data_IF_828131113577
#
_entry.id   IF_828131113577
#
_cell.length_a   1.000
_cell.length_b   1.000
_cell.length_c   1.000
_cell.angle_alpha   90.00
_cell.angle_beta   90.00
_cell.angle_gamma   90.00
#
_symmetry.space_group_name_H-M   'P 1'
#
loop_
_entity.id
_entity.type
_entity.pdbx_description
1 polymer ?
#
# COMPACT_ATOMS: atom_id res chain seq x y z
N UNK A 1 19.24 23.93 23.98
CA UNK A 1 19.17 24.00 22.69
C UNK A 1 18.04 23.34 22.08
N UNK A 2 17.11 24.02 21.58
CA UNK A 2 15.75 23.66 20.68
C UNK A 2 15.71 22.87 19.68
N UNK A 3 16.78 21.70 19.76
CA UNK A 3 16.31 20.86 18.73
C UNK A 3 14.93 20.96 17.63
N UNK A 4 14.89 22.51 16.32
CA UNK A 4 14.40 22.29 15.45
C UNK A 4 13.41 20.58 15.20
N UNK A 5 12.23 20.93 15.09
CA UNK A 5 11.42 19.29 15.03
C UNK A 5 11.29 18.76 13.80
N UNK A 6 11.57 17.96 13.63
CA UNK A 6 11.86 17.30 12.24
C UNK A 6 11.32 17.54 11.06
N UNK A 7 9.92 18.23 11.30
CA UNK A 7 9.19 18.27 10.60
C UNK A 7 9.48 20.29 9.16
N UNK A 8 10.18 20.70 10.36
CA UNK A 8 11.00 22.06 10.24
C UNK A 8 12.32 22.30 9.43
N UNK A 9 13.01 20.91 10.20
CA UNK A 9 14.40 20.53 9.85
C UNK A 9 14.35 19.52 8.77
N UNK A 10 13.46 18.35 8.36
CA UNK A 10 13.48 17.85 6.92
C UNK A 10 12.36 17.41 7.10
N UNK A 11 11.36 17.70 6.22
CA UNK A 11 10.02 17.73 6.10
C UNK A 11 9.78 16.45 5.36
N UNK A 12 10.95 15.94 3.91
CA UNK A 12 10.81 14.61 3.29
C UNK A 12 11.26 13.49 4.18
N UNK A 13 11.91 13.74 5.25
CA UNK A 13 11.99 12.35 6.14
C UNK A 13 11.27 12.43 6.97
N UNK A 14 10.43 13.53 8.09
CA UNK A 14 8.93 13.62 8.14
C UNK A 14 7.63 12.80 7.67
N UNK A 15 7.53 12.98 6.82
CA UNK A 15 6.39 13.03 5.40
C UNK A 15 6.71 10.94 5.43
N UNK A 16 7.89 10.92 5.09
CA UNK A 16 7.99 9.36 5.01
C UNK A 16 8.13 8.39 6.03
N UNK A 17 8.57 9.09 7.44
CA UNK A 17 8.60 8.33 8.18
C UNK A 17 7.46 8.13 8.64
N UNK A 18 6.37 8.94 8.60
CA UNK A 18 4.76 8.78 8.38
C UNK A 18 4.03 7.81 7.93
N UNK A 19 4.83 7.46 6.75
CA UNK A 19 4.34 6.92 5.81
C UNK A 19 4.25 5.30 6.28
N UNK A 20 5.96 5.18 6.75
CA UNK A 20 6.34 3.80 6.99
C UNK A 20 5.51 3.82 8.24
N UNK A 21 5.32 4.52 8.89
CA UNK A 21 4.53 3.90 10.21
C UNK A 21 3.36 3.26 9.81
N UNK A 22 2.54 4.25 9.06
CA UNK A 22 1.46 3.68 8.44
C UNK A 22 1.54 2.32 8.10
N UNK A 23 2.07 2.32 6.82
CA UNK A 23 2.54 1.06 6.70
C UNK A 23 2.83 -0.47 7.83
N UNK A 24 3.61 0.01 8.72
CA UNK A 24 3.70 -0.69 10.00
C UNK A 24 2.71 -0.95 10.34
N UNK A 25 1.82 -0.07 10.58
CA UNK A 25 0.51 -0.23 11.25
C UNK A 25 -0.45 -1.48 10.43
N UNK A 26 -0.52 -0.87 9.30
CA UNK A 26 -1.13 -2.20 8.25
C UNK A 26 -0.45 -3.75 8.16
N UNK A 27 0.39 -3.73 8.82
CA UNK A 27 0.96 -5.02 9.32
C UNK A 27 2.24 -5.11 8.07
N UNK A 28 2.49 -4.35 7.15
CA UNK A 28 3.75 -4.25 5.96
C UNK A 28 4.95 -4.74 6.16
N UNK A 29 5.17 -4.95 7.17
CA UNK A 29 6.59 -4.87 8.40
C UNK A 29 7.26 -3.37 8.50
N UNK A 30 8.19 -3.39 8.92
CA UNK A 30 9.16 -2.34 9.34
C UNK A 30 10.01 -1.92 8.22
N UNK A 31 9.19 -1.04 7.37
CA UNK A 31 9.81 -0.50 6.75
C UNK A 31 11.22 0.64 6.21
N UNK A 32 11.30 1.12 7.93
CA UNK A 32 11.80 2.58 8.20
C UNK A 32 13.25 2.13 8.04
N UNK A 33 14.16 2.64 7.77
CA UNK A 33 15.75 2.20 7.70
C UNK A 33 16.41 2.30 9.25
N UNK A 34 16.18 3.58 10.19
CA UNK A 34 16.51 3.68 11.57
C UNK A 34 16.15 2.38 12.02
N UNK A 35 17.01 1.71 12.74
CA UNK A 35 16.95 0.54 14.10
C UNK A 35 15.47 1.24 14.95
N UNK A 36 14.38 0.98 15.17
CA UNK A 36 13.58 0.91 16.25
C UNK A 36 13.70 0.72 16.96
N UNK A 37 14.30 1.02 18.50
CA UNK A 37 14.29 0.77 19.88
C UNK A 37 12.90 -0.30 20.12
N UNK A 38 12.25 -0.77 19.34
CA UNK A 38 10.72 -1.41 19.75
C UNK A 38 11.29 -2.95 20.86
N UNK A 39 10.68 -2.73 22.01
CA UNK A 39 10.93 -3.45 23.42
C UNK A 39 10.24 -4.80 22.83
N UNK A 40 10.87 -6.30 23.08
CA UNK A 40 10.70 -7.17 22.69
C UNK A 40 9.29 -7.83 22.41
N UNK A 41 8.34 -7.13 23.93
CA UNK A 41 6.76 -7.56 23.79
C UNK A 41 6.06 -7.14 22.58
N UNK A 42 6.76 -5.61 22.19
CA UNK A 42 6.03 -4.94 20.78
C UNK A 42 6.47 -5.44 19.63
N UNK A 43 7.56 -6.18 19.58
CA UNK A 43 8.22 -6.81 18.15
C UNK A 43 7.14 -8.34 18.34
N UNK A 44 7.01 -8.99 19.11
CA UNK A 44 6.35 -10.07 19.50
C UNK A 44 4.61 -10.15 19.05
N UNK A 45 4.00 -9.01 19.37
CA UNK A 45 3.01 -8.31 19.48
C UNK A 45 2.64 -8.24 18.14
N UNK A 46 3.40 -7.75 17.29
CA UNK A 46 3.70 -7.06 16.10
C UNK A 46 3.82 -8.27 15.09
N UNK A 47 4.64 -9.57 15.42
CA UNK A 47 4.91 -10.34 14.38
C UNK A 47 3.79 -10.81 14.75
N UNK A 48 2.71 -11.29 15.72
CA UNK A 48 1.32 -11.96 15.78
C UNK A 48 0.54 -11.12 14.69
N UNK A 49 0.72 -9.99 14.88
CA UNK A 49 -0.53 -9.15 13.96
C UNK A 49 -0.07 -8.91 12.37
N UNK A 50 1.06 -9.25 11.79
CA UNK A 50 1.56 -9.31 11.10
C UNK A 50 1.09 -10.80 10.23
N UNK A 51 0.61 -11.85 10.88
CA UNK A 51 0.60 -12.83 10.46
C UNK A 51 -0.95 -13.16 10.59
N UNK A 52 -1.40 -12.43 11.51
CA UNK A 52 -3.21 -12.04 11.47
C UNK A 52 -3.65 -11.48 9.94
N UNK A 53 -2.82 -10.59 9.71
CA UNK A 53 -2.91 -9.49 8.85
C UNK A 53 -2.92 -10.12 7.35
N UNK A 54 -1.82 -10.75 7.11
CA UNK A 54 -1.43 -11.41 5.67
C UNK A 54 -2.13 -12.60 5.31
N UNK A 55 -2.60 -13.41 6.95
CA UNK A 55 -3.16 -14.98 6.45
C UNK A 55 -4.56 -14.37 6.14
N UNK A 56 -5.02 -13.41 7.02
CA UNK A 56 -6.51 -12.93 6.20
C UNK A 56 -6.75 -12.50 5.09
N UNK A 57 -5.89 -11.82 4.52
CA UNK A 57 -5.86 -12.06 2.91
C UNK A 57 -5.92 -12.50 2.43
N UNK A 58 -4.53 -13.96 2.76
CA UNK A 58 -4.32 -15.53 2.08
C UNK A 58 -6.29 -16.28 2.42
N UNK A 59 -6.27 -15.90 3.02
CA UNK A 59 -8.29 -16.57 3.32
C UNK A 59 -9.17 -16.19 2.03
N UNK A 60 -9.00 -14.52 2.18
CA UNK A 60 -9.96 -14.02 1.29
C UNK A 60 -9.55 -14.29 -0.16
N UNK A 61 -8.53 -14.40 -0.58
CA UNK A 61 -8.04 -14.73 -1.82
C UNK A 61 -8.54 -16.80 -1.95
N UNK A 62 -8.46 -17.52 -0.81
CA UNK A 62 -8.67 -18.69 -1.17
C UNK A 62 -10.67 -18.98 -1.20
N UNK A 63 -10.77 -17.92 -0.39
CA UNK A 63 -12.34 -17.84 -0.48
C UNK A 63 -12.89 -17.23 -2.04
N UNK A 64 -11.96 -16.61 -2.66
CA UNK A 64 -12.47 -16.46 -4.13
C UNK A 64 -12.06 -17.56 -5.14
N UNK A 65 -11.17 -18.14 -4.74
CA UNK A 65 -10.91 -19.34 -5.49
C UNK A 65 -11.91 -20.41 -5.53
N UNK A 66 -12.17 -20.81 -3.90
CA UNK A 66 -13.34 -21.64 -3.88
C UNK A 66 -14.56 -20.83 -4.36
N UNK A 67 -15.46 -19.97 -4.36
CA UNK A 67 -15.84 -19.41 -5.13
C UNK A 67 -16.27 -19.58 -6.21
N UNK A 68 -15.08 -20.45 -7.25
CA UNK A 68 -15.49 -20.11 -8.62
C UNK A 68 -15.97 -21.85 -8.28
N UNK A 69 -15.64 -22.56 -7.85
CA UNK A 69 -15.50 -24.35 -7.45
C UNK A 69 -17.88 -24.18 -7.40
N UNK A 70 -18.50 -23.13 -6.73
CA UNK A 70 -19.83 -23.04 -6.41
C UNK A 70 -20.43 -23.17 -7.79
N UNK A 71 -21.76 -23.75 -7.94
CA UNK A 71 -22.62 -23.67 -9.27
C UNK A 71 -23.90 -22.98 -8.74
N UNK A 72 -23.87 -22.46 -7.64
CA UNK A 72 -25.24 -22.35 -6.97
C UNK A 72 -25.03 -20.33 -7.20
N UNK A 73 -24.33 -19.86 -7.55
CA UNK A 73 -24.12 -18.36 -7.50
C UNK A 73 -25.28 -17.30 -8.41
N UNK A 74 -25.76 -16.73 -7.71
CA UNK A 74 -26.32 -15.04 -8.63
C UNK A 74 -25.89 -14.61 -9.35
N UNK A 75 -26.23 -14.02 -10.85
CA UNK A 75 -25.41 -13.31 -11.59
C UNK A 75 -24.86 -11.78 -10.87
N UNK A 76 -25.33 -11.41 -9.79
CA UNK A 76 -24.55 -10.73 -8.89
C UNK A 76 -23.37 -11.03 -8.52
N UNK A 77 -22.99 -11.88 -7.75
CA UNK A 77 -22.37 -12.98 -6.97
C UNK A 77 -20.88 -13.17 -7.94
N UNK A 78 -21.37 -13.82 -9.00
CA UNK A 78 -20.52 -13.85 -10.29
C UNK A 78 -19.91 -12.71 -10.93
N UNK A 79 -20.70 -11.67 -10.90
CA UNK A 79 -19.73 -10.09 -11.91
C UNK A 79 -19.05 -9.23 -10.19
N UNK A 80 -19.38 -9.56 -9.39
CA UNK A 80 -18.45 -9.18 -7.85
C UNK A 80 -16.93 -9.98 -7.78
N UNK A 81 -17.53 -11.47 -7.76
CA UNK A 81 -16.32 -12.61 -8.11
C UNK A 81 -15.24 -12.35 -9.08
N UNK A 82 -16.09 -12.15 -10.22
CA UNK A 82 -15.03 -11.66 -11.33
C UNK A 82 -14.09 -10.52 -10.89
N UNK A 83 -14.64 -9.74 -10.53
CA UNK A 83 -14.02 -8.43 -10.50
C UNK A 83 -12.76 -8.57 -9.03
N UNK A 84 -13.30 -9.23 -7.89
CA UNK A 84 -12.37 -9.73 -6.64
C UNK A 84 -11.25 -10.54 -6.82
N UNK A 85 -11.47 -11.25 -8.50
CA UNK A 85 -10.43 -12.05 -8.76
C UNK A 85 -8.90 -11.11 -9.00
N UNK A 86 -9.74 -10.09 -9.80
CA UNK A 86 -8.57 -9.40 -10.46
C UNK A 86 -7.48 -8.49 -9.50
N UNK A 87 -8.96 -7.82 -8.42
CA UNK A 87 -8.65 -6.44 -7.34
C UNK A 87 -7.42 -6.85 -6.86
N UNK A 88 -7.41 -8.25 -5.67
CA UNK A 88 -7.66 -9.04 -4.62
C UNK A 88 -6.14 -9.64 -4.73
N UNK A 89 -5.58 -10.36 -6.26
CA UNK A 89 -4.14 -10.75 -6.37
C UNK A 89 -3.57 -9.62 -6.37
N UNK A 90 -3.92 -8.47 -7.47
CA UNK A 90 -3.12 -7.62 -7.99
C UNK A 90 -2.50 -6.56 -6.68
N UNK A 91 -3.76 -6.40 -5.56
CA UNK A 91 -3.13 -5.69 -4.41
C UNK A 91 -1.96 -6.72 -3.45
N UNK A 92 -2.63 -8.20 -3.76
CA UNK A 92 -1.00 -8.77 -3.04
C UNK A 92 0.32 -9.18 -3.48
N UNK A 93 -0.10 -8.72 -5.02
CA UNK A 93 1.31 -8.79 -5.66
C UNK A 93 2.19 -7.82 -5.16
N UNK A 94 1.61 -6.46 -5.39
CA UNK A 94 1.84 -5.12 -4.44
C UNK A 94 2.94 -5.59 -3.14
N UNK A 95 2.02 -6.28 -2.30
CA UNK A 95 2.33 -6.19 -1.00
C UNK A 95 3.76 -7.22 -1.43
N UNK A 96 3.47 -8.26 -1.91
CA UNK A 96 5.23 -9.16 -1.97
C UNK A 96 5.79 -8.70 -2.46
N UNK A 97 5.99 -7.94 -3.41
CA UNK A 97 6.81 -7.04 -3.84
C UNK A 97 7.62 -6.11 -2.92
N UNK A 98 6.92 -5.80 -2.13
CA UNK A 98 7.21 -4.45 -1.03
C UNK A 98 8.43 -5.56 0.19
N UNK A 99 7.76 -6.87 0.28
CA UNK A 99 8.56 -7.67 1.23
C UNK A 99 9.89 -8.03 0.45
N UNK A 100 9.73 -8.82 -0.71
CA UNK A 100 11.00 -9.15 -1.24
C UNK A 100 12.08 -7.73 -1.31
N UNK A 101 11.28 -7.10 -1.81
CA UNK A 101 12.29 -5.65 -1.75
C UNK A 101 12.63 -4.89 -0.80
N UNK A 102 12.16 -4.99 0.29
CA UNK A 102 12.09 -4.09 1.73
C UNK A 102 13.54 -4.07 1.60
N UNK A 103 14.42 -4.49 1.80
CA UNK A 103 16.16 -4.38 2.51
C UNK A 103 16.60 -3.30 1.42
N UNK A 104 16.27 -3.59 0.25
CA UNK A 104 16.94 -2.68 -1.42
C UNK A 104 16.28 -1.25 -1.21
N UNK A 105 15.10 -1.46 -0.36
CA UNK A 105 13.74 -0.03 -0.24
C UNK A 105 14.64 0.56 0.92
N UNK A 106 14.98 0.17 1.97
CA UNK A 106 15.85 1.15 2.89
C UNK A 106 16.74 1.40 2.62
N UNK A 107 17.84 0.95 1.86
CA UNK A 107 18.84 1.18 1.41
C UNK A 107 18.91 2.17 0.57
N UNK A 108 17.86 2.35 -0.33
CA UNK A 108 17.71 3.71 -0.94
C UNK A 108 17.49 4.70 -0.24
N UNK A 109 16.53 4.40 0.32
CA UNK A 109 15.55 5.63 1.35
C UNK A 109 16.71 6.08 2.26
N UNK A 110 17.38 5.53 2.56
CA UNK A 110 18.76 6.25 3.17
C UNK A 110 19.35 6.88 2.60
N UNK A 111 20.20 6.66 1.71
CA UNK A 111 20.90 7.07 0.82
C UNK A 111 20.73 8.81 0.18
N UNK A 112 18.59 8.14 0.14
CA UNK A 112 18.39 9.42 -0.38
C UNK A 112 17.64 10.77 0.80
N UNK A 113 17.27 10.39 1.75
CA UNK A 113 17.66 11.41 3.00
C UNK A 113 18.88 11.51 3.85
N UNK A 114 19.77 10.51 4.03
CA UNK A 114 20.72 11.11 4.63
C UNK A 114 22.05 11.03 3.37
N UNK A 115 21.94 10.81 2.38
CA UNK A 115 23.27 10.70 1.65
C UNK A 115 23.39 12.17 1.36
N UNK A 116 24.68 13.02 1.66
CA UNK A 116 25.22 14.06 1.08
C UNK A 116 25.58 13.74 -0.35
N UNK A 117 24.64 14.48 -0.83
CA UNK A 117 25.14 13.92 -2.42
C UNK A 117 25.98 15.15 -2.91
N UNK A 118 27.03 13.96 -3.31
CA UNK A 118 27.99 15.16 -4.29
C UNK A 118 27.83 15.37 -5.73
N UNK A 119 26.71 14.53 -6.16
CA UNK A 119 26.32 14.43 -7.70
C UNK A 119 25.27 15.85 -8.05
N UNK A 120 25.57 16.02 -8.98
CA UNK A 120 24.82 17.08 -9.89
C UNK A 120 23.51 16.77 -9.66
N UNK A 121 22.55 17.30 -8.91
CA UNK A 121 21.25 16.88 -8.67
C UNK A 121 20.34 18.41 -9.81
N UNK A 122 19.91 17.79 -10.61
CA UNK A 122 19.25 18.90 -11.95
C UNK A 122 17.58 18.70 -11.57
N UNK A 123 17.54 19.72 -11.06
CA UNK A 123 16.14 20.40 -10.20
C UNK A 123 14.99 19.86 -11.29
N UNK A 124 15.52 19.68 -12.79
CA UNK A 124 14.22 19.35 -13.71
C UNK A 124 14.33 18.35 -13.59
N UNK A 125 15.03 16.88 -13.30
CA UNK A 125 14.80 15.60 -13.78
C UNK A 125 13.97 15.22 -12.56
N UNK A 126 13.96 15.89 -10.96
CA UNK A 126 13.44 16.01 -9.86
C UNK A 126 11.98 16.26 -10.02
N UNK A 127 11.75 17.54 -10.48
CA UNK A 127 10.54 18.07 -11.21
C UNK A 127 9.91 16.87 -12.29
N UNK A 128 10.65 16.53 -12.98
CA UNK A 128 10.04 15.28 -13.91
C UNK A 128 9.50 14.29 -13.55
N UNK A 129 10.43 13.55 -12.01
CA UNK A 129 10.14 12.83 -11.39
C UNK A 129 8.78 13.08 -10.47
N UNK A 130 8.82 13.73 -9.93
CA UNK A 130 7.44 14.64 -9.49
C UNK A 130 5.88 14.21 -9.66
N UNK A 131 6.56 15.13 -11.05
CA UNK A 131 5.28 15.19 -12.50
C UNK A 131 4.27 13.82 -13.12
N UNK A 132 5.73 12.84 -12.99
CA UNK A 132 5.19 11.71 -13.78
C UNK A 132 4.41 10.41 -12.51
N UNK A 133 5.20 10.69 -11.35
CA UNK A 133 4.34 10.28 -10.20
C UNK A 133 3.06 11.08 -10.07
N UNK A 134 3.45 12.26 -9.95
CA UNK A 134 1.75 12.49 -9.68
C UNK A 134 0.48 12.29 -10.64
N UNK A 135 0.90 12.24 -12.05
CA UNK A 135 0.18 12.07 -13.22
C UNK A 135 -0.06 10.21 -13.10
N UNK A 136 0.84 9.28 -12.58
CA UNK A 136 0.17 7.60 -11.94
C UNK A 136 -0.60 8.39 -10.68
N UNK A 137 -0.31 8.40 -9.51
CA UNK A 137 -1.24 9.42 -8.90
C UNK A 137 -2.92 9.56 -8.96
N UNK A 138 -2.46 10.65 -10.18
CA UNK A 138 -4.06 11.43 -10.60
C UNK A 138 -4.84 9.99 -10.95
N UNK A 139 -4.11 9.55 -12.23
CA UNK A 139 -4.46 8.14 -13.24
C UNK A 139 -5.31 7.17 -11.87
N UNK A 140 -4.32 6.80 -10.95
CA UNK A 140 -5.01 5.43 -10.32
C UNK A 140 -6.51 6.14 -9.61
N UNK A 141 -5.97 6.85 -8.87
CA UNK A 141 -7.20 8.04 -8.05
C UNK A 141 -8.53 7.55 -9.22
N UNK A 142 -8.74 8.48 -10.22
CA UNK A 142 -9.15 8.49 -11.49
C UNK A 142 -10.00 7.26 -11.24
N UNK A 143 -9.30 6.02 -11.90
CA UNK A 143 -9.53 4.50 -12.20
C UNK A 143 -10.43 3.83 -10.80
N UNK A 144 -9.94 4.59 -9.70
CA UNK A 144 -10.33 3.59 -8.68
C UNK A 144 -12.18 4.13 -8.11
N UNK A 145 -12.24 5.71 -8.31
CA UNK A 145 -13.46 6.62 -8.21
C UNK A 145 -14.07 6.10 -9.62
N UNK A 146 -14.12 5.70 -10.57
CA UNK A 146 -15.19 5.49 -11.67
C UNK A 146 -15.26 4.60 -11.54
N UNK A 147 -14.42 3.22 -10.82
CA UNK A 147 -14.54 1.77 -10.62
C UNK A 147 -15.86 1.82 -9.26
N UNK A 148 -15.56 2.85 -8.26
CA UNK A 148 -16.40 3.03 -7.10
C UNK A 148 -18.16 3.33 -7.88
N UNK A 149 -17.90 4.52 -8.45
CA UNK A 149 -19.27 5.00 -9.07
C UNK A 149 -20.32 4.02 -9.63
N UNK A 150 -19.09 3.67 -10.97
CA UNK A 150 -19.69 2.22 -11.56
C UNK A 150 -20.60 1.64 -10.91
N UNK A 151 -19.91 0.70 -9.77
CA UNK A 151 -20.14 -0.59 -8.75
C UNK A 151 -21.62 -0.01 -8.01
N UNK A 152 -21.11 1.59 -7.27
CA UNK A 152 -22.25 1.91 -6.93
C UNK A 152 -23.81 2.05 -7.32
N UNK A 153 -23.17 2.86 -8.77
CA UNK A 153 -24.67 2.42 -9.66
C UNK A 153 -24.97 1.26 -10.11
N UNK A 154 -24.68 0.75 -10.27
CA UNK A 154 -24.90 -0.66 -11.04
C UNK A 154 -25.86 -1.67 -9.67
N UNK A 155 -25.33 -1.12 -8.40
CA UNK A 155 -25.38 -1.97 -6.91
C UNK A 155 -27.56 -0.62 -7.01
N UNK A 156 -27.59 0.25 -6.84
CA UNK A 156 -28.54 0.84 -7.12
C UNK A 156 -29.76 1.14 -7.79
N UNK A 157 -28.77 0.61 -9.23
CA UNK A 157 -30.18 0.06 -9.96
C UNK A 157 -30.36 -1.34 -10.23
N UNK A 158 -29.74 -2.56 -9.20
CA UNK A 158 -30.33 -3.61 -9.08
C UNK A 158 -31.12 -3.42 -7.95
N UNK A 159 -31.16 -2.60 -6.71
CA UNK A 159 -32.18 -2.28 -5.72
C UNK A 159 -33.50 -2.00 -6.20
N UNK A 160 -33.41 -1.47 -7.13
CA UNK A 160 -34.77 -0.75 -7.77
C UNK A 160 -35.01 -1.78 -8.79
N UNK A 161 -34.48 -2.48 -9.14
CA UNK A 161 -35.23 -3.79 -10.32
C UNK A 161 -35.90 -5.36 -9.69
N UNK A 162 -35.05 -5.29 -8.67
CA UNK A 162 -36.08 -6.33 -7.84
C UNK A 162 -36.61 -5.87 -6.68
#
# INVERSE_FOLDING_TARGET
MDVPSLKKSHPQKYYFKALCKFMFYLGMGDLWYEESDASYISRKLYTVWRIIANGYIIIILLDELLSYARTDLTDREKNDLVQFTFAHPLIYCKVLTLYIWKDRIKVVMERLLEGSRLIFHSLELERLSVKQFSRHCFSLTTVSYVTLCSATIEGIRLHFIE
#
